data_IF_919924518997
#
_entry.id   IF_919924518997
#
_cell.length_a   1.000
_cell.length_b   1.000
_cell.length_c   1.000
_cell.angle_alpha   90.00
_cell.angle_beta   90.00
_cell.angle_gamma   90.00
#
_symmetry.space_group_name_H-M   'P 1'
#
loop_
_entity.id
_entity.type
_entity.pdbx_description
1 polymer ?
#
# COMPACT_ATOMS: atom_id res chain seq x y z
N UNK A 1 -25.86 68.36 -32.38
CA UNK A 1 -25.71 66.77 -31.88
C UNK A 1 -24.89 65.81 -32.05
N UNK A 2 -23.67 66.16 -32.52
CA UNK A 2 -22.31 65.60 -32.55
C UNK A 2 -21.76 64.87 -30.81
N UNK A 3 -22.14 65.83 -29.80
CA UNK A 3 -21.50 65.76 -28.89
C UNK A 3 -22.43 64.17 -27.64
N UNK A 4 -23.14 64.23 -28.75
CA UNK A 4 -23.98 63.51 -27.54
C UNK A 4 -23.95 62.13 -28.16
N UNK A 5 -23.66 61.94 -29.18
CA UNK A 5 -22.89 60.68 -29.96
C UNK A 5 -21.66 59.97 -29.63
N UNK A 6 -20.66 60.67 -29.36
CA UNK A 6 -19.45 60.44 -29.07
C UNK A 6 -19.60 59.56 -27.48
N UNK A 7 -20.62 60.52 -25.84
CA UNK A 7 -20.23 60.24 -24.91
C UNK A 7 -21.08 59.03 -25.10
N UNK A 8 -22.22 58.41 -25.72
CA UNK A 8 -22.80 57.05 -25.94
C UNK A 8 -21.98 56.73 -26.46
N UNK A 9 -21.14 56.79 -27.47
CA UNK A 9 -20.35 55.52 -27.82
C UNK A 9 -19.40 55.31 -26.97
N UNK A 10 -18.61 56.60 -26.22
CA UNK A 10 -17.32 55.90 -25.04
C UNK A 10 -18.14 55.37 -23.96
N UNK A 11 -19.17 55.35 -23.76
CA UNK A 11 -19.63 54.54 -22.48
C UNK A 11 -19.99 53.14 -23.05
N UNK A 12 -20.51 52.78 -23.80
CA UNK A 12 -20.56 51.58 -24.72
C UNK A 12 -19.51 51.00 -24.94
N UNK A 13 -18.02 51.42 -25.44
CA UNK A 13 -16.66 50.80 -24.87
C UNK A 13 -16.19 50.50 -23.60
N UNK A 14 -16.53 51.39 -22.87
CA UNK A 14 -16.34 51.42 -21.33
C UNK A 14 -16.67 50.04 -20.41
N UNK A 15 -18.10 49.71 -21.20
CA UNK A 15 -19.11 48.65 -20.60
C UNK A 15 -18.66 47.35 -21.65
N UNK A 16 -18.50 47.82 -22.94
CA UNK A 16 -18.06 46.41 -23.35
C UNK A 16 -16.72 45.60 -22.96
N UNK A 17 -15.74 46.79 -22.77
CA UNK A 17 -14.34 46.73 -21.88
C UNK A 17 -14.32 46.19 -20.43
N UNK A 18 -15.49 46.47 -19.86
CA UNK A 18 -15.59 45.79 -18.73
C UNK A 18 -16.69 44.27 -18.88
N UNK A 19 -16.92 43.99 -19.61
CA UNK A 19 -17.44 42.74 -19.97
C UNK A 19 -16.15 42.25 -19.87
N UNK A 20 -14.98 41.97 -20.58
CA UNK A 20 -14.21 41.32 -20.88
C UNK A 20 -13.16 40.99 -19.48
N UNK A 21 -13.33 41.76 -18.91
CA UNK A 21 -12.47 41.43 -16.73
C UNK A 21 -13.05 40.54 -16.69
N UNK A 22 -14.33 40.39 -16.36
CA UNK A 22 -15.24 39.31 -15.88
C UNK A 22 -14.90 37.98 -16.27
N UNK A 23 -14.58 37.61 -17.30
CA UNK A 23 -13.75 35.75 -17.74
C UNK A 23 -12.65 35.73 -16.94
N UNK A 24 -12.32 35.74 -15.98
CA UNK A 24 -11.43 35.18 -15.02
C UNK A 24 -12.07 33.93 -14.49
N UNK A 25 -12.45 33.27 -15.13
CA UNK A 25 -13.24 31.71 -14.07
C UNK A 25 -12.09 31.45 -13.41
N UNK A 26 -12.54 31.21 -12.43
CA UNK A 26 -11.22 30.84 -10.91
C UNK A 26 -11.46 29.25 -11.37
N UNK A 27 -10.31 28.89 -12.12
CA UNK A 27 -9.75 27.64 -12.18
C UNK A 27 -9.72 27.16 -11.18
N UNK A 28 -10.94 26.46 -10.73
CA UNK A 28 -11.29 25.54 -9.15
C UNK A 28 -9.93 24.52 -9.35
N UNK A 29 -9.00 24.54 -8.68
CA UNK A 29 -7.85 24.08 -8.45
C UNK A 29 -7.74 22.70 -8.16
N UNK A 30 -8.28 21.73 -9.00
CA UNK A 30 -8.90 20.40 -8.24
C UNK A 30 -7.77 19.60 -7.05
N UNK A 31 -8.69 20.02 -6.17
CA UNK A 31 -7.78 19.27 -4.64
C UNK A 31 -7.53 18.17 -5.01
N UNK A 32 -5.91 18.11 -4.48
CA UNK A 32 -5.52 16.33 -4.66
C UNK A 32 -5.88 16.21 -3.68
N UNK A 33 -6.79 14.66 -3.76
CA UNK A 33 -7.14 14.01 -2.64
C UNK A 33 -6.18 12.56 -2.50
N UNK A 34 -6.14 12.91 -1.23
CA UNK A 34 -4.74 11.73 -0.80
C UNK A 34 -5.73 10.78 0.50
N UNK A 35 -6.81 10.70 -0.49
CA UNK A 35 -7.73 9.63 0.39
C UNK A 35 -7.47 8.08 -0.04
N UNK A 36 -7.80 6.94 0.56
CA UNK A 36 -7.27 5.79 -0.33
C UNK A 36 -8.33 5.69 -0.92
N UNK A 37 -8.21 4.48 -2.05
CA UNK A 37 -9.05 3.93 -3.09
C UNK A 37 -9.22 2.63 -3.31
N UNK A 38 -9.97 2.08 -3.62
CA UNK A 38 -10.45 0.47 -3.93
C UNK A 38 -9.29 -0.34 -4.51
N UNK A 39 -9.04 -1.69 -4.48
CA UNK A 39 -8.03 -2.55 -5.31
C UNK A 39 -8.93 -2.79 -6.52
N UNK A 40 -8.74 -2.94 -7.65
CA UNK A 40 -9.16 -3.62 -8.71
C UNK A 40 -8.25 -5.02 -8.88
N UNK A 41 -8.98 -5.27 -10.00
CA UNK A 41 -8.72 -6.94 -10.86
C UNK A 41 -7.28 -6.89 -11.69
N UNK A 42 -7.47 -5.63 -11.94
CA UNK A 42 -5.56 -5.29 -12.97
C UNK A 42 -5.10 -3.93 -12.02
N UNK A 43 -4.70 -4.32 -10.70
CA UNK A 43 -4.00 -3.71 -10.26
C UNK A 43 -2.57 -4.71 -9.98
N UNK A 44 -1.88 -4.01 -10.31
CA UNK A 44 -0.41 -4.88 -10.29
C UNK A 44 0.32 -4.03 -8.96
N UNK A 45 1.13 -5.18 -8.00
CA UNK A 45 1.98 -4.56 -6.95
C UNK A 45 3.41 -3.85 -8.05
N UNK A 46 3.67 -2.90 -6.93
CA UNK A 46 4.56 -1.82 -7.76
C UNK A 46 5.81 -2.25 -7.33
N UNK A 47 6.12 -3.23 -6.40
CA UNK A 47 7.44 -3.81 -5.98
C UNK A 47 7.64 -5.10 -6.96
N UNK A 48 6.68 -5.59 -7.17
CA UNK A 48 6.78 -7.34 -7.25
C UNK A 48 6.18 -7.70 -8.97
N UNK A 49 5.19 -6.64 -9.05
CA UNK A 49 4.63 -7.13 -10.62
C UNK A 49 3.42 -7.90 -10.13
N UNK A 50 3.25 -8.56 -8.95
CA UNK A 50 1.81 -9.64 -9.00
C UNK A 50 1.12 -8.69 -8.81
N UNK A 51 -0.77 -9.18 -9.29
CA UNK A 51 -1.88 -8.97 -8.89
C UNK A 51 -1.92 -9.33 -8.09
N UNK A 52 -2.75 -8.08 -7.43
CA UNK A 52 -2.41 -7.45 -5.85
C UNK A 52 -3.67 -8.12 -5.32
N UNK A 53 -4.81 -8.34 -5.63
CA UNK A 53 -5.76 -9.41 -5.01
C UNK A 53 -5.99 -10.60 -5.19
N UNK A 54 -4.89 -11.26 -5.69
CA UNK A 54 -5.08 -12.59 -5.93
C UNK A 54 -4.23 -13.32 -4.97
N UNK A 55 -3.90 -12.85 -3.98
CA UNK A 55 -3.10 -13.60 -2.66
C UNK A 55 -4.36 -13.14 -1.61
N UNK A 56 -4.39 -13.80 -0.36
CA UNK A 56 -4.74 -13.55 0.87
C UNK A 56 -4.05 -12.20 1.88
N UNK A 57 -4.39 -11.70 2.62
CA UNK A 57 -4.11 -10.94 4.28
C UNK A 57 -3.73 -9.89 3.35
N UNK A 58 -3.68 -8.27 4.06
CA UNK A 58 -3.71 -7.06 4.40
C UNK A 58 -3.16 -6.34 2.92
N UNK A 59 -3.43 -5.68 2.28
CA UNK A 59 -2.78 -4.96 1.27
C UNK A 59 -2.13 -3.34 1.31
N UNK A 60 -1.44 -2.87 0.97
CA UNK A 60 -1.10 -1.57 1.29
C UNK A 60 -1.01 -0.83 0.38
N UNK A 61 -1.27 0.79 0.28
CA UNK A 61 -1.31 1.65 -0.74
C UNK A 61 -0.59 2.69 -0.39
N UNK A 62 0.35 3.81 -1.28
CA UNK A 62 0.63 4.79 -0.87
C UNK A 62 0.41 5.69 -2.13
N UNK A 63 -0.85 6.81 -1.70
CA UNK A 63 -1.39 7.88 -2.61
C UNK A 63 -0.69 8.77 -2.38
N UNK A 64 -0.04 9.12 -3.32
CA UNK A 64 1.03 10.84 -3.51
C UNK A 64 0.33 11.67 -4.48
N UNK A 65 0.77 12.78 -4.61
CA UNK A 65 -0.33 14.02 -5.27
C UNK A 65 -0.37 13.30 -7.36
N UNK A 66 0.64 12.89 -7.72
CA UNK A 66 0.51 12.30 -8.66
C UNK A 66 0.12 11.19 -9.25
N UNK A 67 -0.60 10.31 -8.43
CA UNK A 67 -0.95 8.88 -8.57
C UNK A 67 -1.04 7.93 -7.27
N UNK A 68 -1.39 6.65 -6.96
CA UNK A 68 -1.38 6.02 -6.18
C UNK A 68 -0.27 4.62 -6.57
N UNK A 69 0.11 4.00 -5.13
CA UNK A 69 1.07 2.66 -5.77
C UNK A 69 0.80 1.74 -4.89
N UNK A 70 -0.19 1.16 -5.26
CA UNK A 70 -0.58 -0.40 -4.78
C UNK A 70 0.11 -1.81 -4.50
N UNK A 71 0.66 -2.48 -3.43
CA UNK A 71 0.94 -3.68 -2.80
C UNK A 71 0.64 -4.86 -2.76
N UNK A 72 1.31 -5.78 -2.69
CA UNK A 72 0.00 -7.13 -2.25
C UNK A 72 0.13 -7.36 -1.32
N UNK A 73 0.84 -6.67 -0.74
CA UNK A 73 1.14 -6.91 1.33
C UNK A 73 1.72 -5.61 1.52
N UNK A 74 1.33 -5.57 2.77
CA UNK A 74 1.58 -4.34 4.10
C UNK A 74 3.54 -4.48 3.84
N UNK A 75 4.18 -5.95 4.02
CA UNK A 75 5.67 -6.21 3.92
C UNK A 75 6.08 -5.43 2.22
N UNK A 76 5.88 -5.62 1.37
CA UNK A 76 6.05 -4.93 0.35
C UNK A 76 5.82 -3.36 -0.11
N UNK A 77 4.60 -2.63 0.66
CA UNK A 77 4.84 -1.34 0.93
C UNK A 77 5.33 -0.62 1.74
N UNK A 78 6.09 -1.72 3.03
CA UNK A 78 6.84 -1.22 4.11
C UNK A 78 8.49 -1.46 2.97
N UNK A 79 8.72 -2.98 2.90
CA UNK A 79 10.00 -2.73 1.67
C UNK A 79 10.09 -1.46 1.26
N UNK A 80 9.06 -0.80 0.16
CA UNK A 80 9.52 0.29 -0.60
C UNK A 80 9.09 1.52 0.28
N UNK A 81 8.37 2.01 1.22
CA UNK A 81 8.19 3.17 2.45
C UNK A 81 9.73 3.32 2.33
N UNK A 82 10.46 2.44 3.25
CA UNK A 82 11.33 2.50 3.94
C UNK A 82 12.72 3.01 3.25
N UNK A 83 12.86 2.88 1.34
CA UNK A 83 13.67 3.13 0.77
C UNK A 83 14.23 4.94 1.05
N UNK A 84 15.33 5.42 1.46
CA UNK A 84 15.38 6.72 1.57
C UNK A 84 15.06 7.48 0.36
N UNK A 85 14.79 7.31 -0.68
CA UNK A 85 14.33 7.78 -1.67
C UNK A 85 12.66 7.75 -1.56
N UNK A 86 11.81 7.15 -1.14
CA UNK A 86 10.86 7.24 -0.95
C UNK A 86 10.22 7.71 0.19
N UNK A 87 10.99 7.73 1.10
CA UNK A 87 10.63 8.54 2.75
C UNK A 87 10.32 9.94 2.47
N UNK A 88 10.93 10.76 1.22
CA UNK A 88 11.12 12.15 0.73
C UNK A 88 9.76 12.00 0.69
N UNK A 89 9.13 11.38 -0.38
CA UNK A 89 7.99 11.41 -0.99
C UNK A 89 6.70 11.63 0.27
N UNK A 90 5.65 12.72 -0.65
CA UNK A 90 4.53 12.90 0.39
C UNK A 90 4.06 12.53 0.42
N UNK A 91 3.54 10.93 0.38
CA UNK A 91 2.76 9.86 0.29
C UNK A 91 2.15 9.68 1.58
N UNK A 92 0.73 9.39 1.71
CA UNK A 92 -0.13 8.77 2.39
C UNK A 92 -0.38 7.65 2.72
N UNK A 93 0.40 7.04 3.18
CA UNK A 93 0.05 5.18 3.37
C UNK A 93 -0.94 4.51 3.90
N UNK A 94 -1.82 3.34 3.36
CA UNK A 94 -3.25 3.08 3.43
C UNK A 94 -2.95 1.34 3.38
N UNK A 95 -3.54 1.03 4.66
CA UNK A 95 -3.87 -0.40 4.76
C UNK A 95 -4.88 -0.80 5.29
N UNK A 96 -5.29 -2.28 4.89
CA UNK A 96 -6.75 -3.02 5.55
C UNK A 96 -6.59 -3.10 6.81
N UNK A 97 -7.74 -2.48 7.79
CA UNK A 97 -7.58 -3.39 9.20
C UNK A 97 -8.19 -4.54 9.19
N UNK A 98 -7.59 -5.59 9.47
CA UNK A 98 -7.61 -6.79 9.92
C UNK A 98 -8.63 -7.24 10.69
N UNK A 99 -8.87 -6.18 11.69
CA UNK A 99 -10.03 -6.53 12.51
C UNK A 99 -11.49 -6.00 12.13
N UNK A 100 -11.76 -5.73 11.11
CA UNK A 100 -12.62 -5.75 10.76
C UNK A 100 -12.99 -6.16 8.99
N UNK A 101 -11.87 -6.94 8.43
CA UNK A 101 -11.69 -7.27 7.26
C UNK A 101 -11.60 -9.03 7.52
N UNK A 102 -11.78 -9.91 6.68
CA UNK A 102 -11.34 -11.44 6.50
C UNK A 102 -10.09 -11.56 5.89
N UNK A 103 -9.27 -12.28 6.43
CA UNK A 103 -7.95 -12.28 5.85
C UNK A 103 -7.74 -13.20 4.15
N UNK A 104 -8.47 -13.69 3.46
CA UNK A 104 -8.95 -14.20 2.06
C UNK A 104 -9.40 -13.25 1.48
N UNK A 105 -9.42 -12.32 1.75
CA UNK A 105 -10.14 -11.01 0.84
C UNK A 105 -10.65 -9.88 1.74
N UNK A 106 -9.58 -9.38 2.24
CA UNK A 106 -9.64 -7.44 3.29
C UNK A 106 -10.97 -7.19 2.04
N UNK A 107 -11.56 -6.33 2.86
CA UNK A 107 -12.50 -5.24 2.02
C UNK A 107 -11.83 -4.01 2.06
N UNK A 108 -11.47 -3.37 1.14
CA UNK A 108 -11.44 -1.79 0.99
C UNK A 108 -12.00 -1.09 1.48
N UNK A 109 -13.45 -1.33 2.46
CA UNK A 109 -14.21 0.12 2.98
C UNK A 109 -13.31 0.49 4.65
N UNK A 110 -12.48 -0.86 4.82
CA UNK A 110 -11.57 -0.77 5.85
C UNK A 110 -10.44 -0.63 5.69
N UNK A 111 -10.11 0.22 5.02
CA UNK A 111 -8.77 1.25 5.02
C UNK A 111 -8.46 1.79 5.98
N UNK A 112 -7.55 1.89 6.68
CA UNK A 112 -6.84 2.76 7.57
C UNK A 112 -5.49 3.37 7.47
N UNK A 113 -5.61 4.23 7.88
CA UNK A 113 -3.89 5.33 8.16
C UNK A 113 -2.97 4.31 8.63
N UNK A 114 -1.91 3.61 7.82
CA UNK A 114 -1.10 2.88 7.95
C UNK A 114 0.30 3.60 9.46
N UNK A 115 0.34 4.96 9.00
CA UNK A 115 0.95 5.47 10.30
C UNK A 115 0.27 5.15 11.90
N UNK A 116 -0.91 4.95 11.72
CA UNK A 116 -1.82 4.78 12.91
C UNK A 116 -1.74 3.11 13.52
N UNK A 117 -1.66 2.29 12.68
CA UNK A 117 -1.81 1.28 12.34
C UNK A 117 -0.99 0.33 13.38
N UNK A 118 -1.58 -0.70 14.02
CA UNK A 118 -0.39 -1.93 14.77
C UNK A 118 -0.17 -3.03 13.96
N UNK A 119 0.41 -3.70 14.06
CA UNK A 119 1.11 -4.77 13.12
C UNK A 119 1.28 -6.04 14.14
N UNK A 120 1.05 -7.06 13.50
CA UNK A 120 1.33 -8.52 14.20
C UNK A 120 2.40 -9.18 12.87
N UNK A 121 3.67 -9.59 13.43
CA UNK A 121 4.14 -10.67 12.62
C UNK A 121 4.60 -11.99 13.70
N UNK A 122 5.13 -12.94 12.78
CA UNK A 122 5.48 -14.40 13.86
C UNK A 122 4.14 -15.05 13.61
N UNK A 123 3.37 -14.74 13.25
CA UNK A 123 2.48 -15.98 13.03
C UNK A 123 2.27 -16.69 11.67
N UNK A 124 1.30 -17.56 11.41
CA UNK A 124 1.67 -18.55 10.51
C UNK A 124 0.64 -18.38 9.12
N UNK A 125 -0.09 -17.08 9.35
CA UNK A 125 -0.78 -16.13 8.24
C UNK A 125 0.35 -16.23 7.03
N UNK A 126 -0.02 -16.48 6.04
CA UNK A 126 0.49 -15.66 4.65
C UNK A 126 -0.06 -15.17 3.96
N UNK A 127 0.93 -14.24 3.26
CA UNK A 127 0.30 -12.82 2.10
C UNK A 127 0.92 -13.65 0.67
N UNK A 128 1.18 -12.72 -0.14
CA UNK A 128 1.84 -12.94 -1.24
C UNK A 128 2.99 -13.31 -1.23
N UNK A 129 4.11 -12.81 -0.81
CA UNK A 129 5.50 -13.04 -0.24
C UNK A 129 6.02 -13.52 0.83
N UNK A 130 4.66 -14.50 1.40
CA UNK A 130 4.65 -15.04 2.39
C UNK A 130 5.10 -14.49 3.43
N UNK A 131 5.84 -14.01 4.46
CA UNK A 131 5.44 -13.56 5.83
C UNK A 131 4.83 -11.83 5.20
N UNK A 132 3.60 -12.06 6.59
CA UNK A 132 2.45 -11.00 6.08
C UNK A 132 2.76 -10.06 7.52
N UNK A 133 3.15 -8.94 7.43
CA UNK A 133 2.27 -8.00 8.24
C UNK A 133 0.96 -7.63 8.64
N UNK A 134 0.15 -8.65 9.70
CA UNK A 134 -0.51 -7.77 10.04
C UNK A 134 -1.78 -6.97 10.84
N UNK A 135 -2.21 -6.22 9.93
CA UNK A 135 -2.24 -4.64 10.00
C UNK A 135 -4.13 -4.47 10.91
N UNK A 136 -3.88 -3.28 12.44
CA UNK A 136 -5.33 -3.26 12.80
C UNK A 136 -5.26 -1.72 13.20
N UNK A 137 -6.51 -1.26 13.05
CA UNK A 137 -6.62 -0.25 13.28
C UNK A 137 -6.56 -0.43 15.49
N UNK A 138 -6.91 -1.05 15.94
CA UNK A 138 -7.14 -1.11 17.37
C UNK A 138 -5.93 -1.84 18.09
N UNK A 139 -5.38 -1.70 18.87
CA UNK A 139 -4.08 -2.72 19.85
C UNK A 139 -4.74 -3.82 20.23
N UNK A 140 -5.92 -3.98 20.42
CA UNK A 140 -6.71 -4.85 21.56
C UNK A 140 -6.26 -5.44 20.29
N UNK A 141 -6.93 -5.37 19.14
CA UNK A 141 -7.81 -6.88 18.45
C UNK A 141 -6.32 -6.85 17.77
N UNK A 142 -4.66 -6.28 18.09
CA UNK A 142 -3.87 -6.95 17.34
C UNK A 142 -2.98 -7.68 18.40
N UNK A 143 -3.26 -7.53 19.47
CA UNK A 143 -2.52 -8.27 20.93
C UNK A 143 -3.35 -9.60 20.66
N UNK A 144 -5.07 -9.55 20.80
CA UNK A 144 -5.95 -11.04 20.80
C UNK A 144 -5.28 -11.89 19.09
N UNK A 145 -4.94 -11.49 18.24
CA UNK A 145 -4.39 -12.18 17.16
C UNK A 145 -2.77 -12.70 17.66
N UNK A 146 -1.79 -11.62 18.57
CA UNK A 146 -0.75 -12.26 18.53
C UNK A 146 -0.50 -13.25 19.45
N UNK A 147 -1.89 -13.07 20.31
CA UNK A 147 -1.63 -14.24 21.80
C UNK A 147 -2.16 -15.59 21.00
N UNK A 148 -2.94 -15.94 20.09
CA UNK A 148 -3.24 -16.82 19.63
C UNK A 148 -2.07 -17.57 19.02
N UNK A 149 -0.83 -17.32 18.68
CA UNK A 149 0.75 -17.88 18.18
C UNK A 149 1.78 -17.42 18.75
N UNK A 150 2.31 -18.63 19.04
CA UNK A 150 3.66 -18.39 19.93
C UNK A 150 4.79 -17.76 19.54
N UNK A 151 5.47 -16.91 19.89
CA UNK A 151 6.41 -15.94 19.60
C UNK A 151 6.15 -14.84 18.32
N UNK A 152 4.45 -14.94 18.19
CA UNK A 152 3.87 -13.44 17.48
C UNK A 152 4.28 -12.12 18.26
N UNK A 153 4.33 -11.48 17.77
CA UNK A 153 4.50 -9.61 18.07
C UNK A 153 3.72 -8.85 17.66
N UNK A 154 3.43 -8.06 18.80
CA UNK A 154 2.26 -6.56 17.93
C UNK A 154 3.46 -5.25 17.96
N UNK A 155 3.38 -4.47 17.37
CA UNK A 155 4.70 -3.42 17.04
C UNK A 155 3.39 -2.20 16.19
N UNK A 156 4.02 -1.17 16.76
CA UNK A 156 3.86 0.25 16.42
C UNK A 156 4.36 0.27 14.82
N UNK A 157 3.64 1.53 14.20
CA UNK A 157 4.35 1.86 12.81
C UNK A 157 6.06 2.44 12.74
N UNK A 158 5.99 2.67 13.48
CA UNK A 158 7.52 3.73 13.77
C UNK A 158 8.60 2.75 14.46
N UNK A 159 8.44 1.42 14.83
CA UNK A 159 9.52 0.48 15.01
C UNK A 159 9.48 -0.70 13.85
N UNK A 160 9.36 -0.03 12.79
CA UNK A 160 8.81 -1.16 11.52
C UNK A 160 10.54 -0.40 10.48
N UNK A 161 11.50 -1.13 10.62
CA UNK A 161 12.67 -0.45 9.82
C UNK A 161 12.74 -1.34 8.83
N UNK A 162 13.94 -1.93 8.54
CA UNK A 162 14.67 -2.91 7.21
C UNK A 162 14.92 -4.22 7.85
N UNK A 163 15.33 -3.41 9.58
CA UNK A 163 16.42 -5.01 9.86
C UNK A 163 14.95 -6.09 10.54
N UNK A 164 14.06 -4.89 10.71
CA UNK A 164 12.60 -5.72 11.18
C UNK A 164 12.27 -5.96 10.37
N UNK A 165 12.06 -5.85 9.10
CA UNK A 165 11.52 -6.59 7.97
C UNK A 165 11.90 -8.15 8.02
N UNK A 166 13.81 -7.55 7.53
CA UNK A 166 14.31 -8.88 7.53
C UNK A 166 14.49 -9.89 8.24
N UNK A 167 14.32 -9.41 9.83
CA UNK A 167 14.24 -10.68 11.03
C UNK A 167 13.02 -11.32 10.57
N UNK A 168 11.46 -10.40 10.40
CA UNK A 168 10.31 -10.96 10.51
C UNK A 168 10.19 -12.04 9.36
N UNK A 169 11.31 -11.55 7.70
CA UNK A 169 11.04 -12.49 6.80
C UNK A 169 11.56 -14.35 7.63
N UNK A 170 12.71 -14.07 8.03
CA UNK A 170 13.86 -15.06 8.51
C UNK A 170 13.02 -15.83 9.30
N UNK A 171 12.13 -15.42 10.18
CA UNK A 171 11.57 -16.20 11.37
C UNK A 171 10.67 -17.09 10.39
N UNK A 172 10.06 -16.66 9.37
CA UNK A 172 8.84 -17.46 8.90
C UNK A 172 9.83 -18.39 8.22
N UNK A 173 10.86 -18.44 7.49
CA UNK A 173 11.67 -19.65 6.54
C UNK A 173 12.21 -20.66 7.67
N UNK A 174 12.51 -20.24 8.79
CA UNK A 174 13.04 -20.80 9.59
C UNK A 174 12.04 -22.06 10.45
N UNK A 175 11.18 -21.66 10.18
CA UNK A 175 9.58 -22.74 10.72
C UNK A 175 9.33 -23.84 9.72
N UNK A 176 9.98 -23.57 8.64
CA UNK A 176 10.03 -24.82 7.64
C UNK A 176 11.22 -25.78 7.85
N UNK A 177 11.09 -26.33 8.93
CA UNK A 177 12.34 -27.51 9.23
C UNK A 177 12.84 -28.33 8.00
N UNK A 178 14.02 -28.25 7.31
CA UNK A 178 14.07 -29.34 5.76
C UNK A 178 13.97 -30.54 6.71
N UNK A 179 12.91 -31.23 6.36
CA UNK A 179 12.75 -32.79 6.63
C UNK A 179 13.75 -33.27 4.79
N UNK A 180 14.89 -33.19 5.33
CA UNK A 180 16.26 -33.66 3.72
C UNK A 180 15.88 -35.40 4.50
N UNK A 181 14.50 -35.46 3.33
CA UNK A 181 14.97 -37.11 3.35
C UNK A 181 16.22 -37.29 2.56
N UNK A 182 16.97 -38.54 3.10
CA UNK A 182 18.91 -38.68 2.31
C UNK A 182 18.10 -39.91 1.17
N UNK A 183 18.27 -39.23 0.47
CA UNK A 183 17.99 -39.51 -0.95
C UNK A 183 19.14 -41.39 -0.74
N UNK A 184 18.47 -42.17 -1.17
CA UNK A 184 19.49 -43.99 -1.17
C UNK A 184 20.35 -43.49 -2.35
N UNK A 185 21.43 -43.79 -2.24
CA UNK A 185 22.49 -43.70 -3.48
C UNK A 185 22.09 -44.97 -3.59
N UNK A 186 21.49 -45.06 -5.10
CA UNK A 186 21.92 -46.44 -5.88
C UNK A 186 23.26 -45.96 -6.37
N UNK A 187 23.86 -47.52 -5.64
CA UNK A 187 25.61 -47.86 -6.17
C UNK A 187 25.00 -48.63 -7.45
N UNK A 188 25.71 -48.08 -8.63
CA UNK A 188 26.11 -48.35 -9.82
C UNK A 188 27.09 -49.48 -9.63
N UNK A 189 26.32 -50.60 -9.63
CA UNK A 189 27.23 -51.86 -10.35
C UNK A 189 27.39 -51.96 -11.05
N UNK A 190 29.08 -51.49 -11.75
CA UNK A 190 29.47 -51.64 -13.26
C UNK A 190 29.82 -53.12 -13.32
N UNK A 191 28.81 -53.80 -14.36
CA UNK A 191 29.20 -55.16 -14.65
C UNK A 191 30.19 -54.89 -16.12
N UNK A 192 31.21 -55.16 -15.70
CA UNK A 192 32.43 -55.81 -17.22
C UNK A 192 32.11 -56.65 -16.85
N UNK A 193 31.91 -57.44 -18.52
CA UNK A 193 31.83 -59.18 -18.93
C UNK A 193 32.17 -58.93 -20.31
N UNK A 194 33.02 -59.30 -21.12
CA UNK A 194 33.11 -59.90 -22.72
C UNK A 194 33.12 -59.34 -23.40
#
# INVERSE_FOLDING_TARGET
MKIRYNFNLRLLLVLLFGLILAGCGDKEEAQVSYDPVAFHGDDECHVCGMMVIDFPGPKGQAVERDGVRKFCSTAEMFSWYLQPENRILQARLYVHDMGQSHWEQPDDEHLIDATQAWYVTGTPLQGAMGASLASFADQQAAEELAAQHEGAQVVPFDQIDQEFLQQAAAAQHGGMGHDMHPHPTESHDSHSAH
#
